data_IF_226639734858
#
_entry.id   IF_226639734858
#
_cell.length_a   1.000
_cell.length_b   1.000
_cell.length_c   1.000
_cell.angle_alpha   90.00
_cell.angle_beta   90.00
_cell.angle_gamma   90.00
#
_symmetry.space_group_name_H-M   'P 1'
#
loop_
_entity.id
_entity.type
_entity.pdbx_description
1 polymer ?
#
# COMPACT_ATOMS: atom_id res chain seq x y z
N UNK A 1 -1.93 11.95 3.50
CA UNK A 1 -0.54 12.98 3.12
C UNK A 1 1.10 11.98 3.00
N UNK A 2 1.00 10.94 3.14
CA UNK A 2 2.36 10.25 2.66
C UNK A 2 3.48 10.83 1.48
N UNK A 3 2.55 11.15 0.63
CA UNK A 3 3.27 11.41 -0.71
C UNK A 3 3.53 10.01 -1.65
N UNK A 4 2.67 9.06 -1.52
CA UNK A 4 2.66 7.63 -1.91
C UNK A 4 2.40 7.29 -3.36
N UNK A 5 2.11 8.37 -3.81
CA UNK A 5 1.74 8.60 -5.67
C UNK A 5 2.38 10.25 -6.13
N UNK A 6 2.87 10.28 -6.67
CA UNK A 6 3.39 11.27 -8.25
C UNK A 6 2.28 11.70 -9.30
N UNK A 7 3.43 10.97 -10.14
CA UNK A 7 2.53 11.34 -11.58
C UNK A 7 0.85 10.66 -11.67
N UNK A 8 0.31 9.33 -10.59
CA UNK A 8 -0.53 8.54 -10.06
C UNK A 8 -1.01 7.26 -11.32
N UNK A 9 0.02 7.43 -12.04
CA UNK A 9 -0.15 6.08 -12.96
C UNK A 9 -0.24 4.86 -12.48
N UNK A 10 0.72 4.41 -11.67
CA UNK A 10 0.62 3.29 -10.82
C UNK A 10 -0.53 2.84 -9.73
N UNK A 11 -0.67 4.20 -9.24
CA UNK A 11 -1.65 3.98 -8.29
C UNK A 11 -3.38 3.07 -7.82
N UNK A 12 -3.90 2.90 -9.04
CA UNK A 12 -5.02 2.38 -9.36
C UNK A 12 -4.83 0.42 -8.99
N UNK A 13 -3.51 -0.06 -9.62
CA UNK A 13 -3.23 -1.28 -9.38
C UNK A 13 -2.74 -1.30 -7.70
N UNK A 14 -1.59 -0.42 -7.39
CA UNK A 14 -1.27 -0.03 -5.69
C UNK A 14 -2.41 -0.29 -5.02
N UNK A 15 -3.47 0.24 -5.40
CA UNK A 15 -4.41 0.68 -4.33
C UNK A 15 -5.20 -0.91 -4.16
N UNK A 16 -5.31 -1.10 -5.22
CA UNK A 16 -6.43 -2.95 -5.87
C UNK A 16 -5.57 -3.86 -5.03
N UNK A 17 -4.05 -3.92 -4.81
CA UNK A 17 -3.37 -5.26 -4.49
C UNK A 17 -3.09 -4.83 -2.83
N UNK A 18 -3.08 -3.93 -2.46
CA UNK A 18 -3.18 -3.10 -0.64
C UNK A 18 -4.26 -3.27 -0.35
N UNK A 19 -5.51 -3.39 -0.63
CA UNK A 19 -7.19 -3.52 -0.54
C UNK A 19 -7.33 -4.99 0.09
N UNK A 20 -6.58 -5.88 -1.39
CA UNK A 20 -6.97 -7.35 -1.06
C UNK A 20 -6.08 -7.91 -0.03
N UNK A 21 -4.98 -7.47 0.08
CA UNK A 21 -3.42 -8.14 1.50
C UNK A 21 -4.76 -7.13 2.88
N UNK A 22 -4.82 -6.46 2.94
CA UNK A 22 -5.45 -5.28 4.20
C UNK A 22 -7.14 -6.18 4.47
N UNK A 23 -7.64 -6.82 3.27
CA UNK A 23 -8.85 -7.61 3.47
C UNK A 23 -8.48 -9.09 4.53
N UNK A 24 -7.38 -9.42 3.84
CA UNK A 24 -6.75 -10.94 4.13
C UNK A 24 -5.96 -10.82 5.48
N UNK A 25 -5.14 -9.82 5.35
CA UNK A 25 -4.41 -9.70 6.38
C UNK A 25 -4.47 -8.31 6.96
N UNK A 26 -5.11 -8.13 8.34
CA UNK A 26 -5.17 -6.05 8.76
C UNK A 26 -4.30 -5.99 9.33
N UNK A 27 -3.16 -6.49 9.99
CA UNK A 27 -1.90 -5.75 10.60
C UNK A 27 -0.70 -6.89 9.55
N UNK A 28 -0.62 -6.40 8.23
CA UNK A 28 0.36 -7.17 8.01
C UNK A 28 1.89 -6.41 8.46
N UNK A 29 3.18 -7.34 8.17
CA UNK A 29 4.39 -7.18 8.05
C UNK A 29 4.97 -6.07 6.98
N UNK A 30 6.20 -5.41 7.20
CA UNK A 30 6.53 -5.03 5.94
C UNK A 30 6.50 -5.54 4.83
N UNK A 31 7.52 -6.71 5.17
CA UNK A 31 7.38 -7.54 3.93
C UNK A 31 6.16 -8.25 3.20
N UNK A 32 5.50 -8.56 3.95
CA UNK A 32 4.25 -8.76 3.57
C UNK A 32 3.59 -7.62 2.51
N UNK A 33 3.15 -6.45 2.67
CA UNK A 33 3.09 -5.33 2.07
C UNK A 33 4.42 -5.51 0.77
N UNK A 34 4.86 -5.43 1.41
CA UNK A 34 6.26 -5.36 -0.20
C UNK A 34 5.82 -6.33 -1.35
N UNK A 35 5.69 -7.71 -0.81
CA UNK A 35 4.98 -8.82 -1.58
C UNK A 35 3.68 -8.73 -2.54
N UNK A 36 3.12 -8.22 -1.60
CA UNK A 36 1.77 -7.48 -2.25
C UNK A 36 1.34 -7.11 -3.32
N UNK A 37 2.64 -5.67 -3.38
CA UNK A 37 2.89 -4.52 -4.29
C UNK A 37 3.94 -5.21 -5.63
N UNK A 38 4.67 -6.48 -5.10
CA UNK A 38 5.71 -6.71 -5.78
C UNK A 38 5.15 -6.94 -7.75
N UNK A 39 3.83 -7.06 -8.13
CA UNK A 39 3.47 -7.05 -9.49
C UNK A 39 2.94 -5.67 -9.71
N UNK A 40 3.16 -4.90 -9.09
CA UNK A 40 2.90 -2.77 -9.44
C UNK A 40 3.78 -2.46 -9.54
N UNK A 41 4.75 -1.93 -10.54
CA UNK A 41 5.93 -1.04 -10.64
C UNK A 41 5.32 0.59 -10.41
N UNK A 42 6.03 0.96 -9.65
CA UNK A 42 6.02 2.33 -9.83
C UNK A 42 7.48 2.90 -10.63
N UNK A 43 7.73 4.37 -11.40
CA UNK A 43 8.41 5.00 -11.41
C UNK A 43 8.91 6.11 -10.84
N UNK A 44 8.01 6.77 -9.95
CA UNK A 44 8.23 7.62 -9.57
C UNK A 44 8.57 7.88 -8.07
N UNK A 45 8.26 6.53 -7.07
CA UNK A 45 7.77 6.80 -5.68
C UNK A 45 9.35 6.06 -5.16
N UNK A 46 9.85 5.26 -5.77
CA UNK A 46 10.74 3.82 -4.79
C UNK A 46 10.46 3.22 -4.14
N UNK A 47 8.86 3.00 -4.13
CA UNK A 47 8.10 2.08 -3.09
C UNK A 47 7.85 3.04 -1.65
N UNK A 48 9.05 3.44 -1.36
CA UNK A 48 8.91 3.15 0.09
C UNK A 48 7.58 4.10 0.69
N UNK A 49 7.29 5.14 0.41
CA UNK A 49 5.95 5.73 0.68
C UNK A 49 4.66 5.11 -0.42
N UNK A 50 4.79 3.84 -0.65
CA UNK A 50 3.81 3.08 -1.09
C UNK A 50 3.69 2.56 0.16
N UNK A 51 4.53 1.52 0.78
CA UNK A 51 4.94 0.74 1.56
C UNK A 51 4.45 1.63 3.36
N UNK A 52 5.06 2.42 3.66
CA UNK A 52 4.38 3.63 4.75
C UNK A 52 2.46 3.73 4.52
N UNK A 53 2.21 4.16 3.21
CA UNK A 53 1.01 4.55 2.83
C UNK A 53 0.00 3.20 3.11
N UNK A 54 0.19 2.03 2.91
CA UNK A 54 -0.19 0.78 3.00
C UNK A 54 -0.13 0.96 4.69
N UNK A 55 1.18 0.74 5.50
CA UNK A 55 0.85 0.24 6.50
C UNK A 55 0.17 1.19 7.73
N UNK A 56 -0.27 2.48 7.03
CA UNK A 56 -0.68 3.66 8.05
C UNK A 56 -2.50 3.24 7.54
N UNK A 57 -2.85 3.36 6.43
CA UNK A 57 -4.18 2.37 6.13
C UNK A 57 -4.63 1.33 6.69
N UNK A 58 -3.84 0.29 6.63
CA UNK A 58 -4.01 -0.80 7.84
C UNK A 58 -4.60 -0.43 9.29
N UNK A 59 -3.95 0.62 10.19
CA UNK A 59 -3.92 1.27 11.27
C UNK A 59 -5.41 1.83 11.11
N UNK A 60 -5.23 2.87 10.21
CA UNK A 60 -6.76 3.59 10.05
C UNK A 60 -7.99 2.18 10.40
N UNK A 61 -8.62 1.36 9.50
CA UNK A 61 -9.13 0.06 9.15
C UNK A 61 -9.43 -0.53 10.16
N UNK A 62 -8.40 -0.33 10.96
CA UNK A 62 -8.59 -0.93 12.46
C UNK A 62 -9.34 -0.32 13.13
N UNK A 63 -8.80 0.98 13.19
CA UNK A 63 -9.42 2.33 14.53
C UNK A 63 -10.78 2.65 14.15
N UNK A 64 -11.60 2.36 12.76
CA UNK A 64 -12.69 2.79 11.94
C UNK A 64 -13.53 1.41 11.78
N UNK A 65 -14.72 1.35 12.95
CA UNK A 65 -15.29 0.16 12.64
C UNK A 65 -16.28 -0.08 11.87
#
# INVERSE_FOLDING_TARGET
>A
DLGSLQCGFCGPGMILAAKQLLEENPEPTKQEIQDAIAGNLCRCTGYTKIVEAVADAAKEMREEP
#
